data_IF_491305951935
#
_entry.id   IF_491305951935
#
_cell.length_a   1.000
_cell.length_b   1.000
_cell.length_c   1.000
_cell.angle_alpha   90.00
_cell.angle_beta   90.00
_cell.angle_gamma   90.00
#
_symmetry.space_group_name_H-M   'P 1'
#
loop_
_entity.id
_entity.type
_entity.pdbx_description
1 polymer ?
#
# COMPACT_ATOMS: atom_id res chain seq x y z
N UNK A 1 36.26 61.72 2.17
CA UNK A 1 37.02 60.96 1.62
C UNK A 1 36.76 59.50 2.44
N UNK A 2 37.56 59.13 3.55
CA UNK A 2 37.85 58.22 4.03
C UNK A 2 36.98 57.65 5.07
N UNK A 3 36.10 58.31 5.69
CA UNK A 3 34.89 58.20 6.26
C UNK A 3 33.76 57.55 5.37
N UNK A 4 33.49 57.37 3.81
CA UNK A 4 32.38 56.95 3.22
C UNK A 4 33.07 55.52 2.78
N UNK A 5 34.37 55.76 2.56
CA UNK A 5 34.67 54.28 2.46
C UNK A 5 34.45 53.42 3.28
N UNK A 6 34.56 53.71 4.84
CA UNK A 6 34.79 52.76 5.82
C UNK A 6 33.26 52.27 5.95
N UNK A 7 32.14 53.56 5.70
CA UNK A 7 31.02 53.03 5.65
C UNK A 7 30.42 51.85 4.51
N UNK A 8 31.00 52.23 3.18
CA UNK A 8 31.07 51.27 2.25
C UNK A 8 31.49 49.96 2.53
N UNK A 9 32.73 49.81 2.86
CA UNK A 9 33.54 48.73 3.42
C UNK A 9 32.54 48.02 4.48
N UNK A 10 31.75 48.29 5.34
CA UNK A 10 31.41 48.03 6.64
C UNK A 10 29.57 47.12 5.88
N UNK A 11 29.25 48.03 5.13
CA UNK A 11 27.62 47.52 4.19
C UNK A 11 27.94 46.34 3.36
N UNK A 12 29.58 46.52 2.70
CA UNK A 12 29.43 45.17 1.84
C UNK A 12 29.80 43.87 2.61
N UNK A 13 30.47 44.01 3.78
CA UNK A 13 30.72 43.34 4.37
C UNK A 13 29.29 42.40 5.36
N UNK A 14 28.24 43.14 5.59
CA UNK A 14 27.33 42.85 6.43
C UNK A 14 26.84 41.88 4.89
N UNK A 15 26.39 42.56 3.94
CA UNK A 15 25.57 42.03 2.49
C UNK A 15 26.18 40.94 2.54
N UNK A 16 27.58 40.52 2.64
CA UNK A 16 27.96 39.11 2.53
C UNK A 16 27.69 38.25 3.23
N UNK A 17 27.51 38.87 4.66
CA UNK A 17 27.41 37.74 5.45
C UNK A 17 25.95 37.31 5.86
N UNK A 18 25.01 38.19 5.16
CA UNK A 18 23.92 37.46 4.54
C UNK A 18 23.12 36.43 3.63
N UNK A 19 24.82 36.73 2.69
CA UNK A 19 24.40 35.47 2.04
C UNK A 19 24.93 34.17 1.56
N UNK A 20 25.12 34.01 2.82
CA UNK A 20 26.00 32.55 3.45
C UNK A 20 25.42 31.81 3.95
N UNK A 21 23.89 32.03 4.56
CA UNK A 21 22.59 31.31 5.35
C UNK A 21 22.57 30.16 4.47
N UNK A 22 22.97 29.15 3.85
CA UNK A 22 22.97 27.61 3.59
C UNK A 22 21.86 27.29 4.68
N UNK A 23 21.21 27.76 4.65
CA UNK A 23 19.72 26.86 4.99
C UNK A 23 19.56 25.95 3.81
N UNK A 24 19.54 24.25 4.94
CA UNK A 24 19.58 22.99 4.53
C UNK A 24 17.60 22.89 3.75
N UNK A 25 17.60 22.89 3.06
CA UNK A 25 16.30 23.28 2.21
C UNK A 25 15.73 21.62 2.16
N UNK A 26 16.42 20.70 2.61
CA UNK A 26 15.92 19.25 2.43
C UNK A 26 15.95 19.21 3.70
N UNK A 27 15.23 19.45 4.91
CA UNK A 27 15.18 19.05 6.27
C UNK A 27 14.97 17.36 6.35
N UNK A 28 15.35 16.26 6.94
CA UNK A 28 14.92 15.75 7.02
C UNK A 28 13.84 15.61 8.16
N UNK A 29 12.90 15.17 8.13
CA UNK A 29 11.72 15.37 9.42
C UNK A 29 11.47 13.58 9.83
N UNK A 30 12.57 14.03 11.46
CA UNK A 30 12.56 13.09 12.10
C UNK A 30 11.45 12.88 13.16
N UNK A 31 10.17 13.73 12.88
CA UNK A 31 9.22 12.93 13.30
C UNK A 31 7.68 13.11 12.43
N UNK A 32 8.36 12.77 10.81
CA UNK A 32 7.02 11.40 10.64
C UNK A 32 8.03 10.27 9.65
N UNK A 33 7.72 9.25 10.00
CA UNK A 33 7.46 7.91 8.98
C UNK A 33 8.17 8.45 7.32
N UNK A 34 9.21 8.57 7.03
CA UNK A 34 9.35 8.81 5.48
C UNK A 34 9.85 7.63 4.63
N UNK A 35 10.34 7.44 3.27
CA UNK A 35 11.26 6.36 2.45
C UNK A 35 12.48 7.03 3.10
N UNK A 36 12.66 8.06 3.38
CA UNK A 36 14.32 8.31 3.74
C UNK A 36 14.77 8.10 4.90
N UNK A 37 13.98 8.27 5.90
CA UNK A 37 14.35 7.62 7.35
C UNK A 37 13.62 5.94 8.11
N UNK A 38 12.75 5.05 6.88
CA UNK A 38 12.22 4.31 7.31
C UNK A 38 12.48 3.17 6.48
N UNK A 39 12.74 1.87 6.28
CA UNK A 39 12.96 1.45 7.05
C UNK A 39 14.52 1.68 7.61
N UNK A 40 15.18 1.21 9.00
CA UNK A 40 16.88 1.59 9.30
C UNK A 40 16.69 0.46 10.26
N UNK A 41 15.84 -0.49 10.84
CA UNK A 41 16.58 -1.64 11.81
C UNK A 41 15.59 -3.03 11.16
N UNK A 42 16.37 -3.90 11.43
CA UNK A 42 15.40 -5.20 11.44
C UNK A 42 13.85 -4.86 12.21
N UNK A 43 13.61 -4.23 13.28
CA UNK A 43 12.11 -3.85 13.75
C UNK A 43 11.32 -3.16 12.84
N UNK A 44 11.82 -2.20 11.78
CA UNK A 44 11.48 -1.14 11.08
C UNK A 44 10.68 -2.49 9.95
N UNK A 45 11.23 -3.13 9.48
CA UNK A 45 11.44 -4.33 8.99
C UNK A 45 10.28 -5.00 9.11
N UNK A 46 9.95 -5.79 10.32
CA UNK A 46 9.29 -6.12 11.16
C UNK A 46 7.58 -5.62 10.71
N UNK A 47 7.84 -4.35 11.22
CA UNK A 47 6.69 -3.61 11.32
C UNK A 47 5.99 -3.14 9.73
N UNK A 48 6.93 -3.51 8.72
CA UNK A 48 6.69 -3.10 7.44
C UNK A 48 5.92 -4.42 7.08
N UNK A 49 6.47 -5.37 7.11
CA UNK A 49 5.96 -6.91 7.03
C UNK A 49 4.63 -7.25 7.72
N UNK A 50 4.20 -7.01 9.25
CA UNK A 50 3.10 -6.86 9.83
C UNK A 50 1.77 -5.94 8.67
N UNK A 51 2.72 -5.28 8.51
CA UNK A 51 1.24 -4.07 8.01
C UNK A 51 0.47 -5.04 6.61
N UNK A 52 1.61 -5.83 6.33
CA UNK A 52 1.08 -6.57 4.81
C UNK A 52 0.13 -8.04 5.35
N UNK A 53 0.45 -8.45 6.46
CA UNK A 53 -0.40 -9.81 7.48
C UNK A 53 -1.59 -9.11 7.84
N UNK A 54 -2.07 -7.84 8.10
CA UNK A 54 -3.18 -6.73 8.62
C UNK A 54 -3.97 -7.76 8.09
N UNK A 55 -4.33 -7.72 6.98
CA UNK A 55 -5.48 -8.06 6.15
C UNK A 55 -6.02 -9.22 5.52
N UNK A 56 -5.09 -10.24 6.35
CA UNK A 56 -4.83 -11.81 6.38
C UNK A 56 -5.77 -12.29 7.74
N UNK A 57 -5.58 -11.63 8.22
CA UNK A 57 -6.02 -12.31 10.04
C UNK A 57 -7.99 -12.10 10.02
N UNK A 58 -8.43 -12.84 11.19
CA UNK A 58 -9.77 -12.66 11.04
C UNK A 58 -9.95 -11.83 12.43
N UNK A 59 -10.60 -10.92 12.35
CA UNK A 59 -11.95 -10.67 13.45
C UNK A 59 -12.90 -10.28 13.14
N UNK A 60 -14.15 -10.14 13.86
CA UNK A 60 -15.07 -10.02 13.87
C UNK A 60 -15.91 -9.02 12.53
N UNK A 61 -15.14 -7.82 12.55
CA UNK A 61 -15.47 -7.06 11.72
C UNK A 61 -14.40 -6.74 10.21
N UNK A 62 -13.30 -7.29 10.42
CA UNK A 62 -12.20 -6.65 9.14
C UNK A 62 -11.43 -8.42 8.99
N UNK A 63 -10.81 -8.07 8.31
CA UNK A 63 -9.69 -9.32 7.45
C UNK A 63 -10.67 -9.96 6.56
N UNK A 64 -9.79 -11.08 5.63
CA UNK A 64 -10.16 -11.40 4.59
C UNK A 64 -10.97 -12.50 5.32
N UNK A 65 -10.68 -13.34 6.64
CA UNK A 65 -11.20 -14.75 7.22
C UNK A 65 -11.77 -14.28 8.43
N UNK A 66 -12.48 -13.20 8.19
CA UNK A 66 -13.66 -12.87 9.31
C UNK A 66 -14.56 -13.58 9.49
N UNK A 67 -15.23 -13.85 10.06
CA UNK A 67 -16.00 -14.69 10.41
C UNK A 67 -17.77 -14.03 10.77
N UNK A 68 -17.69 -13.25 10.43
CA UNK A 68 -19.04 -12.31 9.74
C UNK A 68 -19.02 -12.37 8.38
N UNK A 69 -20.39 -11.63 7.83
CA UNK A 69 -20.96 -11.72 6.52
C UNK A 69 -19.97 -10.91 5.61
N UNK A 70 -18.87 -10.48 6.41
CA UNK A 70 -17.58 -10.05 5.33
C UNK A 70 -16.24 -10.25 5.17
N UNK A 71 -16.68 -12.17 5.87
CA UNK A 71 -15.46 -12.76 5.79
C UNK A 71 -15.57 -13.46 4.46
N UNK A 72 -14.73 -14.04 3.52
CA UNK A 72 -14.23 -14.93 2.30
C UNK A 72 -15.02 -15.27 2.22
N UNK A 73 -15.03 -16.65 3.72
CA UNK A 73 -16.26 -17.46 3.81
C UNK A 73 -17.79 -18.07 3.80
N UNK A 74 -17.87 -16.73 4.66
CA UNK A 74 -19.09 -16.41 4.40
C UNK A 74 -19.80 -15.90 3.05
N UNK A 75 -19.12 -15.47 2.36
CA UNK A 75 -19.80 -14.47 0.57
C UNK A 75 -19.39 -15.64 -0.22
N UNK A 76 -18.55 -16.57 -0.24
CA UNK A 76 -18.40 -17.82 -0.77
C UNK A 76 -19.53 -18.81 -0.50
N UNK A 77 -20.08 -19.23 0.84
CA UNK A 77 -21.23 -19.78 1.25
C UNK A 77 -22.58 -19.40 0.58
N UNK A 78 -22.53 -17.65 1.09
CA UNK A 78 -23.83 -17.36 0.34
C UNK A 78 -23.82 -17.45 -0.90
N UNK A 79 -22.91 -17.61 -1.96
CA UNK A 79 -23.51 -17.85 -2.98
C UNK A 79 -23.52 -19.10 -3.70
N UNK A 80 -24.36 -20.46 -2.81
CA UNK A 80 -24.60 -21.69 -2.85
C UNK A 80 -25.55 -21.49 -2.18
N UNK A 81 -25.84 -22.71 -2.22
CA UNK A 81 -27.86 -23.35 -1.56
C UNK A 81 -27.42 -23.46 0.21
N UNK A 82 -26.26 -23.73 0.33
CA UNK A 82 -26.20 -24.13 1.68
C UNK A 82 -26.18 -22.73 2.95
N UNK A 83 -25.90 -21.84 2.56
CA UNK A 83 -26.23 -20.51 3.19
C UNK A 83 -26.97 -19.34 2.80
N UNK A 84 -28.22 -18.62 3.07
CA UNK A 84 -28.74 -17.69 2.72
C UNK A 84 -28.67 -16.41 3.69
N UNK A 85 -28.01 -15.58 3.48
CA UNK A 85 -28.26 -14.54 4.60
C UNK A 85 -28.73 -13.12 4.05
N UNK A 86 -29.27 -12.46 5.05
CA UNK A 86 -30.55 -11.32 4.94
C UNK A 86 -29.67 -9.96 5.23
N UNK A 87 -28.43 -9.60 5.15
CA UNK A 87 -27.72 -8.59 5.39
C UNK A 87 -26.76 -8.17 5.47
N UNK A 88 -25.58 -7.53 5.05
CA UNK A 88 -24.49 -6.91 4.91
C UNK A 88 -24.32 -7.49 3.02
N UNK A 89 -22.89 -7.43 2.75
CA UNK A 89 -22.37 -7.97 1.36
C UNK A 89 -22.67 -9.32 0.87
N UNK A 90 -22.96 -10.38 2.02
CA UNK A 90 -23.68 -11.45 1.65
C UNK A 90 -24.96 -11.62 0.68
N UNK A 91 -25.67 -10.96 1.49
CA UNK A 91 -26.98 -10.77 1.52
C UNK A 91 -27.04 -10.86 -0.44
N UNK A 92 -26.46 -9.72 -0.98
CA UNK A 92 -26.28 -9.64 -2.38
C UNK A 92 -25.71 -10.75 -3.17
N UNK A 93 -24.93 -11.38 -2.42
CA UNK A 93 -24.19 -12.82 -3.51
C UNK A 93 -24.95 -13.88 -2.75
N UNK A 94 -25.98 -14.02 -1.56
CA UNK A 94 -27.58 -14.85 -1.93
C UNK A 94 -28.30 -14.79 -2.91
N UNK A 95 -28.20 -13.76 -3.46
CA UNK A 95 -29.67 -13.13 -4.36
C UNK A 95 -28.83 -13.34 -5.81
N UNK A 96 -27.35 -14.13 -5.67
CA UNK A 96 -26.67 -13.72 -7.03
C UNK A 96 -26.85 -12.29 -8.26
N UNK A 97 -26.73 -11.36 -6.64
CA UNK A 97 -27.23 -10.14 -7.57
C UNK A 97 -25.46 -9.41 -7.36
N UNK A 98 -24.41 -9.76 -8.61
CA UNK A 98 -23.27 -9.41 -8.97
C UNK A 98 -22.62 -7.70 -9.92
N UNK A 99 -24.11 -6.92 -9.52
CA UNK A 99 -23.78 -5.59 -10.19
C UNK A 99 -22.72 -5.14 -10.03
N UNK A 100 -22.53 -4.03 -10.37
CA UNK A 100 -20.86 -3.72 -10.05
C UNK A 100 -21.31 -2.87 -8.77
N UNK A 101 -22.97 -1.97 -8.97
CA UNK A 101 -22.72 -1.04 -7.86
C UNK A 101 -23.67 -1.65 -6.55
N UNK A 102 -23.25 -2.89 -7.15
CA UNK A 102 -23.76 -3.60 -5.08
C UNK A 102 -22.98 -4.06 -4.33
N UNK A 103 -23.10 -4.03 -3.17
CA UNK A 103 -21.85 -4.08 -1.90
C UNK A 103 -21.37 -5.25 -2.15
N UNK A 104 -21.95 -6.22 -2.18
CA UNK A 104 -21.36 -7.34 -1.97
C UNK A 104 -20.46 -7.65 -3.17
N UNK A 105 -20.41 -7.00 -4.74
CA UNK A 105 -19.51 -7.04 -5.38
C UNK A 105 -18.10 -6.19 -4.98
N UNK A 106 -18.95 -5.10 -4.86
CA UNK A 106 -17.74 -4.23 -4.54
C UNK A 106 -16.26 -3.79 -3.07
N UNK A 107 -17.25 -4.51 -1.97
CA UNK A 107 -16.59 -4.67 -0.62
C UNK A 107 -15.16 -5.15 -0.79
N UNK A 108 -14.75 -6.38 -1.09
CA UNK A 108 -13.57 -6.86 -0.91
C UNK A 108 -12.51 -6.19 -2.14
N UNK A 109 -13.12 -5.23 -3.22
CA UNK A 109 -11.91 -4.80 -4.02
C UNK A 109 -11.89 -3.39 -3.92
N UNK A 110 -12.93 -2.32 -3.83
CA UNK A 110 -12.75 -0.95 -4.15
C UNK A 110 -12.86 -0.52 -2.53
N UNK A 111 -13.44 -0.96 -1.43
CA UNK A 111 -13.99 -0.07 -0.28
C UNK A 111 -12.65 0.30 0.19
N UNK A 112 -12.92 1.94 0.41
CA UNK A 112 -11.85 2.72 0.63
C UNK A 112 -11.78 3.09 2.47
N UNK A 113 -13.09 2.17 2.81
CA UNK A 113 -13.19 2.32 4.27
C UNK A 113 -12.32 0.78 4.63
N UNK A 114 -11.35 1.83 5.60
CA UNK A 114 -10.41 0.62 6.58
C UNK A 114 -11.73 0.01 7.60
N UNK A 115 -11.44 -1.85 7.38
CA UNK A 115 -10.06 -2.29 6.69
C UNK A 115 -10.38 -2.87 5.55
N UNK A 116 -11.23 -2.75 4.45
CA UNK A 116 -11.90 -3.25 3.55
C UNK A 116 -11.23 -2.88 2.08
N UNK A 117 -10.76 -3.21 1.08
CA UNK A 117 -10.41 -3.04 -0.18
C UNK A 117 -8.90 -3.94 -0.48
N UNK A 118 -9.23 -4.62 -0.83
CA UNK A 118 -7.91 -5.76 -0.67
C UNK A 118 -7.10 -5.53 -1.82
N UNK A 119 -7.51 -4.66 -3.15
CA UNK A 119 -6.82 -4.20 -3.79
C UNK A 119 -5.75 -3.76 -3.51
N UNK A 120 -6.33 -2.21 -2.50
CA UNK A 120 -5.21 -1.54 -2.10
C UNK A 120 -3.90 -2.42 -1.03
N UNK A 121 -4.32 -3.36 -0.33
CA UNK A 121 -3.56 -4.36 0.10
C UNK A 121 -2.44 -4.98 -0.72
N UNK A 122 -2.69 -5.34 -2.06
CA UNK A 122 -1.83 -6.18 -2.72
C UNK A 122 -0.81 -5.08 -3.08
N UNK A 123 -1.02 -3.51 -3.43
CA UNK A 123 -0.38 -2.52 -3.72
C UNK A 123 0.58 -1.88 -2.71
N UNK A 124 -0.25 -2.35 -1.11
CA UNK A 124 0.24 -2.05 -0.33
C UNK A 124 1.76 -2.86 -0.06
N UNK A 125 1.33 -3.81 -0.17
CA UNK A 125 2.76 -5.31 -0.43
C UNK A 125 3.51 -4.81 -1.76
N UNK A 126 3.29 -3.76 -2.95
CA UNK A 126 4.21 -3.69 -3.79
C UNK A 126 5.36 -2.44 -3.03
N UNK A 127 4.96 -1.32 -2.61
CA UNK A 127 5.45 -1.02 -1.99
C UNK A 127 6.64 -1.17 -1.08
N UNK A 128 5.82 -2.14 -0.28
CA UNK A 128 6.84 -2.82 0.81
C UNK A 128 7.72 -3.12 0.54
N UNK A 129 7.93 -4.30 -0.61
CA UNK A 129 8.87 -4.61 -1.39
C UNK A 129 9.54 -3.43 -2.08
N UNK A 130 9.12 -2.48 -2.65
CA UNK A 130 10.27 -1.70 -2.99
C UNK A 130 10.52 -0.74 -1.87
N UNK A 131 10.24 -0.42 -0.78
CA UNK A 131 11.45 -0.01 1.02
C UNK A 131 11.89 -1.07 0.99
N UNK A 132 11.75 -2.43 1.26
CA UNK A 132 12.87 -3.57 1.80
C UNK A 132 14.06 -3.31 0.49
N UNK A 133 13.87 -3.59 -0.69
CA UNK A 133 14.38 -3.40 -1.99
C UNK A 133 15.74 -2.24 -1.58
N UNK A 134 14.95 -0.92 -1.53
CA UNK A 134 15.91 0.67 -1.41
C UNK A 134 16.60 0.54 -0.14
N UNK A 135 16.41 -0.46 1.72
CA UNK A 135 17.18 -0.20 2.40
C UNK A 135 18.14 -0.80 2.78
N UNK A 136 19.11 0.09 3.72
CA UNK A 136 20.58 0.07 3.88
C UNK A 136 20.81 -2.00 4.31
N UNK A 137 19.78 -2.33 4.72
CA UNK A 137 19.49 -3.62 5.43
C UNK A 137 20.52 -4.79 4.77
N UNK A 138 21.23 -5.92 5.41
CA UNK A 138 21.68 -6.86 4.75
C UNK A 138 20.83 -7.58 3.71
N UNK A 139 21.23 -8.10 2.53
CA UNK A 139 21.07 -9.18 1.41
C UNK A 139 19.75 -10.47 2.38
N UNK A 140 20.19 -10.75 3.35
CA UNK A 140 19.98 -11.72 4.16
C UNK A 140 18.04 -11.18 4.68
N UNK A 141 18.68 -10.48 5.17
CA UNK A 141 16.97 -9.87 5.62
C UNK A 141 15.96 -9.23 4.13
N UNK A 142 16.58 -8.31 3.59
CA UNK A 142 16.09 -8.11 2.44
C UNK A 142 15.54 -9.61 1.78
N UNK A 143 15.79 -10.39 1.32
CA UNK A 143 15.56 -11.95 1.02
C UNK A 143 14.71 -12.73 1.87
N UNK A 144 14.73 -13.19 3.63
CA UNK A 144 14.09 -13.08 4.08
C UNK A 144 12.75 -12.51 3.89
N UNK A 145 12.71 -10.75 4.46
CA UNK A 145 11.16 -10.02 4.97
C UNK A 145 10.54 -9.98 3.21
N UNK A 146 11.54 -9.88 2.29
CA UNK A 146 11.37 -9.59 0.76
C UNK A 146 10.35 -10.73 0.83
N UNK A 147 10.17 -12.35 1.03
CA UNK A 147 9.94 -13.48 0.50
C UNK A 147 8.81 -13.38 1.74
N UNK A 148 8.28 -12.56 2.71
CA UNK A 148 7.54 -13.01 3.35
C UNK A 148 6.07 -12.18 2.80
N UNK A 149 6.46 -11.07 2.22
CA UNK A 149 5.57 -9.96 1.79
C UNK A 149 4.85 -10.14 0.74
N UNK A 150 5.64 -11.22 -0.38
CA UNK A 150 5.45 -11.95 -1.72
C UNK A 150 4.40 -13.07 -1.37
N UNK A 151 4.97 -13.51 -0.14
CA UNK A 151 3.75 -14.71 0.46
C UNK A 151 2.24 -14.29 0.43
N UNK A 152 2.36 -12.84 0.85
CA UNK A 152 1.38 -12.09 1.76
C UNK A 152 0.41 -12.36 0.41
N UNK A 153 1.40 -11.24 -0.10
CA UNK A 153 0.64 -10.67 -1.83
C UNK A 153 0.25 -11.20 -2.76
N UNK A 154 0.71 -12.57 -3.03
CA UNK A 154 0.12 -13.91 -3.68
C UNK A 154 -0.95 -14.15 -3.18
N UNK A 155 -0.91 -14.48 -1.65
CA UNK A 155 -2.15 -14.97 -1.31
C UNK A 155 -3.54 -14.26 -1.42
N UNK A 156 -2.96 -12.76 -1.23
CA UNK A 156 -4.21 -11.95 -1.38
C UNK A 156 -4.72 -11.63 -2.85
N UNK A 157 -3.95 -11.94 -3.58
CA UNK A 157 -3.60 -12.01 -5.03
C UNK A 157 -5.02 -13.21 -5.82
N UNK A 158 -4.94 -13.84 -4.92
CA UNK A 158 -5.28 -15.74 -5.13
C UNK A 158 -6.50 -15.19 -4.93
N UNK A 159 -7.08 -15.17 -3.70
CA UNK A 159 -8.28 -14.94 -3.11
C UNK A 159 -8.92 -13.87 -4.18
N UNK A 160 -8.09 -12.54 -4.32
CA UNK A 160 -9.26 -11.49 -5.63
C UNK A 160 -9.64 -12.17 -6.93
N UNK A 161 -8.31 -13.41 -7.10
CA UNK A 161 -8.49 -13.40 -8.72
C UNK A 161 -9.42 -14.05 -8.33
N UNK A 162 -10.01 -15.66 -7.30
CA UNK A 162 -10.94 -16.20 -7.62
C UNK A 162 -12.01 -15.58 -7.60
N UNK A 163 -12.39 -14.63 -7.21
CA UNK A 163 -13.91 -13.49 -6.46
C UNK A 163 -13.84 -13.08 -7.93
N UNK A 164 -12.50 -12.23 -8.78
CA UNK A 164 -12.91 -11.15 -9.64
C UNK A 164 -12.22 -11.13 -10.81
N UNK A 165 -11.44 -12.69 -11.13
CA UNK A 165 -10.53 -13.26 -12.14
C UNK A 165 -9.66 -11.58 -12.50
N UNK A 166 -9.02 -11.83 -13.27
CA UNK A 166 -7.34 -11.02 -13.59
C UNK A 166 -7.94 -9.63 -12.87
N UNK A 167 -6.79 -9.06 -12.07
CA UNK A 167 -7.12 -8.18 -11.41
C UNK A 167 -6.72 -6.75 -12.34
N UNK A 168 -6.29 -5.52 -11.57
CA UNK A 168 -5.90 -4.65 -12.40
C UNK A 168 -4.48 -4.21 -11.00
N UNK A 169 -3.41 -4.24 -11.82
CA UNK A 169 -1.91 -4.62 -10.60
C UNK A 169 -1.13 -2.99 -11.08
N UNK A 170 -1.00 -2.10 -10.08
CA UNK A 170 -0.74 -1.03 -10.32
C UNK A 170 0.93 -1.26 -9.95
N UNK A 171 2.05 -0.95 -11.48
CA UNK A 171 3.35 -0.97 -10.95
C UNK A 171 4.02 0.00 -9.93
N UNK A 172 5.46 -0.35 -9.48
CA UNK A 172 5.59 0.63 -8.59
C UNK A 172 5.79 1.87 -9.13
N UNK A 173 6.16 2.54 -10.26
CA UNK A 173 6.13 3.24 -10.90
C UNK A 173 4.82 4.11 -11.13
N UNK A 174 3.68 3.75 -11.14
CA UNK A 174 2.37 4.20 -10.93
C UNK A 174 2.22 4.79 -9.70
N UNK A 175 2.63 3.61 -8.99
CA UNK A 175 2.08 3.82 -7.23
C UNK A 175 2.97 4.98 -6.26
N UNK A 176 4.12 5.20 -7.23
CA UNK A 176 4.91 6.19 -6.25
C UNK A 176 4.82 7.58 -7.10
N UNK A 177 3.75 7.52 -7.85
CA UNK A 177 3.30 9.32 -8.88
C UNK A 177 1.92 8.96 -8.72
N UNK A 178 0.97 9.00 -7.36
CA UNK A 178 -0.40 9.20 -7.18
C UNK A 178 -0.96 10.26 -7.73
N UNK A 179 -0.54 10.94 -8.48
CA UNK A 179 -1.14 12.68 -9.17
C UNK A 179 -1.15 11.97 -10.36
N UNK A 180 -0.66 11.17 -10.64
CA UNK A 180 -0.79 10.99 -12.59
C UNK A 180 -1.67 10.53 -12.35
N UNK A 181 -3.35 10.43 -13.10
CA UNK A 181 -3.82 9.29 -13.61
C UNK A 181 -3.40 8.69 -14.89
N UNK A 182 -3.30 7.40 -14.39
CA UNK A 182 -3.18 6.31 -15.53
C UNK A 182 -3.78 5.49 -15.49
N UNK A 183 -4.50 5.45 -16.74
CA UNK A 183 -5.53 4.41 -16.75
C UNK A 183 -4.90 2.67 -16.87
N UNK A 184 -5.23 1.64 -16.29
CA UNK A 184 -4.17 0.33 -16.22
C UNK A 184 -5.17 -0.36 -16.41
N UNK A 185 -4.89 -1.24 -17.62
CA UNK A 185 -5.84 -2.68 -17.85
C UNK A 185 -5.77 -3.77 -17.33
N UNK A 186 -6.83 -4.45 -16.66
CA UNK A 186 -6.51 -5.84 -16.49
C UNK A 186 -5.30 -6.69 -16.61
N UNK A 187 -4.72 -7.08 -16.22
CA UNK A 187 -3.85 -7.83 -16.40
C UNK A 187 -4.60 -9.12 -17.34
N UNK A 188 -3.96 -10.33 -18.14
CA UNK A 188 -4.39 -11.27 -18.92
C UNK A 188 -4.19 -12.51 -17.92
N UNK A 189 -5.26 -13.34 -18.02
CA UNK A 189 -5.08 -14.50 -17.13
C UNK A 189 -3.61 -15.02 -16.73
N UNK A 190 -2.42 -15.29 -17.72
CA UNK A 190 -1.25 -15.80 -17.71
C UNK A 190 -0.27 -14.28 -16.80
N UNK A 191 -0.76 -13.31 -17.04
CA UNK A 191 0.26 -12.56 -16.11
C UNK A 191 -0.45 -12.45 -14.48
N UNK A 192 -1.50 -12.90 -14.53
CA UNK A 192 -1.98 -12.51 -12.98
C UNK A 192 -1.56 -14.09 -12.80
N UNK A 193 -1.62 -14.79 -13.15
CA UNK A 193 -0.71 -16.44 -12.58
C UNK A 193 0.52 -16.38 -12.17
N UNK A 194 1.31 -15.77 -13.02
CA UNK A 194 2.72 -15.32 -12.95
C UNK A 194 2.57 -14.48 -11.88
N UNK A 195 1.91 -13.24 -11.54
CA UNK A 195 2.11 -12.50 -10.83
C UNK A 195 2.08 -13.01 -9.37
N UNK A 196 0.60 -13.74 -8.98
CA UNK A 196 0.68 -14.47 -8.19
C UNK A 196 1.72 -15.69 -7.75
N UNK A 197 2.14 -16.78 -8.59
CA UNK A 197 3.80 -17.31 -8.38
C UNK A 197 4.77 -16.59 -7.35
N UNK A 198 4.86 -15.34 -8.13
CA UNK A 198 6.64 -14.60 -8.22
C UNK A 198 6.43 -13.70 -6.56
#
# INVERSE_FOLDING_TARGET
MKRYIKTYLTAIVFICTCLSSCVDLDPVDYSEINPSNFPQSEEDLKALVLSCYYPLRGNWWDGIHSPSERGVMFVNDATTEILTQTWGPAYDCSLLNFFPETEGVTFFYYENKEPYGFANKISRCTLVLDQIEKSALSNDLKARYGAEVRCARGFLSYILFDMYGPLVIAPIEVLLNPLEETPLPRLSYDEMVKFIED
#
